data_IF_331993963422
#
_entry.id   IF_331993963422
#
_cell.length_a   1.000
_cell.length_b   1.000
_cell.length_c   1.000
_cell.angle_alpha   90.00
_cell.angle_beta   90.00
_cell.angle_gamma   90.00
#
_symmetry.space_group_name_H-M   'P 1'
#
loop_
_entity.id
_entity.type
_entity.pdbx_description
1 polymer ?
#
# COMPACT_ATOMS: atom_id res chain seq x y z
N UNK A 1 31.04 48.59 -12.01
CA UNK A 1 29.28 48.35 -11.28
C UNK A 1 28.97 46.65 -11.10
N UNK A 2 28.37 46.32 -10.69
CA UNK A 2 27.27 45.44 -10.14
C UNK A 2 28.08 43.71 -11.05
N UNK A 3 28.49 43.11 -9.59
CA UNK A 3 28.18 42.04 -9.07
C UNK A 3 26.77 40.98 -9.74
N UNK A 4 27.73 39.45 -9.87
CA UNK A 4 26.76 38.56 -9.41
C UNK A 4 27.79 37.41 -9.31
N UNK A 5 28.42 37.20 -7.63
CA UNK A 5 28.30 36.32 -6.91
C UNK A 5 28.02 34.66 -7.37
N UNK A 6 28.43 33.49 -6.50
CA UNK A 6 28.60 32.83 -5.88
C UNK A 6 27.15 32.26 -6.41
N UNK A 7 26.42 30.79 -6.04
CA UNK A 7 26.85 29.36 -5.33
C UNK A 7 26.58 28.93 -6.06
N UNK A 8 27.23 27.48 -5.96
CA UNK A 8 26.49 26.16 -6.41
C UNK A 8 25.87 26.03 -5.06
N UNK A 9 24.68 26.01 -5.40
CA UNK A 9 23.77 25.43 -4.39
C UNK A 9 22.79 24.08 -4.96
N UNK A 10 23.06 23.10 -4.50
CA UNK A 10 22.93 21.71 -4.55
C UNK A 10 21.30 21.45 -4.66
N UNK A 11 19.96 21.42 -5.40
CA UNK A 11 19.31 21.14 -5.40
C UNK A 11 18.85 19.51 -5.06
N UNK A 12 19.35 19.40 -3.70
CA UNK A 12 18.79 18.11 -3.10
C UNK A 12 17.35 18.29 -3.15
N UNK A 13 16.57 17.82 -4.04
CA UNK A 13 15.30 17.57 -3.84
C UNK A 13 15.25 16.73 -2.86
N UNK A 14 15.03 17.31 -1.42
CA UNK A 14 14.49 16.53 -0.54
C UNK A 14 12.94 16.03 -1.13
N UNK A 15 12.98 15.06 -1.73
CA UNK A 15 11.59 14.05 -1.60
C UNK A 15 11.47 13.97 -0.56
N UNK A 16 10.25 14.51 -0.37
CA UNK A 16 9.03 14.44 1.21
C UNK A 16 8.97 12.79 0.79
N UNK A 17 10.16 11.97 1.26
CA UNK A 17 9.44 10.76 1.19
C UNK A 17 8.65 10.58 3.11
N UNK A 18 7.49 11.14 3.04
CA UNK A 18 6.43 11.27 3.85
C UNK A 18 6.05 9.47 4.00
N UNK A 19 7.06 8.28 3.77
CA UNK A 19 6.64 6.97 3.74
C UNK A 19 6.23 6.98 5.54
N UNK A 20 5.04 6.99 5.95
CA UNK A 20 4.71 7.12 6.98
C UNK A 20 5.08 5.07 7.64
N UNK A 21 5.01 4.55 6.32
CA UNK A 21 5.01 3.23 6.97
C UNK A 21 5.81 2.12 6.31
N UNK A 22 6.42 1.52 6.79
CA UNK A 22 7.08 0.21 6.56
C UNK A 22 5.84 -0.48 6.04
N UNK A 23 6.67 -1.05 4.56
CA UNK A 23 5.71 -2.24 4.02
C UNK A 23 6.84 -3.92 4.33
N UNK A 24 6.23 -4.83 4.26
CA UNK A 24 7.13 -6.03 4.22
C UNK A 24 5.99 -6.60 3.87
N UNK A 25 6.61 -7.62 2.85
CA UNK A 25 5.61 -8.38 2.25
C UNK A 25 6.29 -9.24 3.21
N UNK A 26 5.16 -10.49 2.99
CA UNK A 26 5.09 -11.54 4.02
C UNK A 26 4.59 -12.93 3.20
N UNK A 27 4.65 -13.89 3.59
CA UNK A 27 4.27 -15.22 3.25
C UNK A 27 2.69 -16.08 3.39
N UNK A 28 2.59 -15.84 4.67
CA UNK A 28 1.21 -15.98 5.66
C UNK A 28 0.28 -15.11 5.93
N UNK A 29 -0.79 -15.43 5.36
CA UNK A 29 -2.15 -14.19 5.43
C UNK A 29 -2.44 -13.99 7.22
N UNK A 30 -2.03 -14.69 7.98
CA UNK A 30 -2.35 -14.30 9.52
C UNK A 30 -1.10 -13.36 10.01
N UNK A 31 -0.25 -12.84 9.29
CA UNK A 31 1.12 -12.37 9.62
C UNK A 31 1.01 -10.75 8.71
N UNK A 32 -0.20 -10.69 7.74
CA UNK A 32 -0.60 -9.46 6.77
C UNK A 32 -1.66 -9.19 7.82
N UNK A 33 -1.00 -7.48 7.22
CA UNK A 33 -2.16 -6.44 7.48
C UNK A 33 -3.49 -5.99 6.56
N UNK A 34 -2.66 -5.63 5.23
CA UNK A 34 -3.45 -5.70 4.06
C UNK A 34 -2.26 -6.62 3.04
N UNK A 35 -3.57 -6.54 2.04
CA UNK A 35 -3.12 -7.24 0.80
C UNK A 35 -3.07 -5.46 -0.38
N UNK A 36 -1.91 -6.20 -1.16
CA UNK A 36 -1.94 -4.96 -2.26
C UNK A 36 -1.98 -5.80 -3.72
N UNK A 37 -3.10 -5.64 -4.61
CA UNK A 37 -3.09 -6.08 -6.10
C UNK A 37 -2.14 -5.74 -6.91
N UNK A 38 -1.90 -6.73 -7.29
CA UNK A 38 -0.63 -6.78 -8.27
C UNK A 38 -1.46 -6.42 -9.97
N UNK A 39 -0.36 -6.39 -10.91
CA UNK A 39 -1.14 -7.10 -12.17
C UNK A 39 -1.61 -7.96 -12.67
N UNK A 40 -3.17 -8.38 -13.02
CA UNK A 40 -3.30 -9.63 -13.31
C UNK A 40 -3.84 -9.61 -14.61
N UNK A 41 -4.15 -10.61 -15.72
CA UNK A 41 -4.46 -10.14 -17.03
C UNK A 41 -6.37 -10.38 -16.93
N UNK A 42 -6.74 -11.37 -16.14
CA UNK A 42 -8.16 -11.62 -15.45
C UNK A 42 -9.09 -10.64 -14.46
N UNK A 43 -8.34 -9.65 -13.79
CA UNK A 43 -8.91 -8.54 -13.94
C UNK A 43 -9.88 -7.81 -14.40
N UNK A 44 -10.68 -7.58 -14.46
CA UNK A 44 -12.02 -6.86 -15.50
C UNK A 44 -11.61 -5.30 -15.03
N UNK A 45 -11.83 -4.59 -16.61
CA UNK A 45 -11.36 -2.94 -15.90
C UNK A 45 -12.48 -2.50 -15.23
N UNK A 46 -13.29 -3.06 -14.42
CA UNK A 46 -13.86 -2.55 -13.93
C UNK A 46 -13.76 -3.59 -12.01
N UNK A 47 -12.91 -4.02 -11.83
CA UNK A 47 -12.98 -4.80 -10.51
C UNK A 47 -13.15 -3.55 -9.57
N UNK A 48 -13.56 -4.31 -7.99
CA UNK A 48 -13.40 -3.49 -7.05
C UNK A 48 -12.16 -3.34 -6.40
N UNK A 49 -10.96 -3.55 -7.19
CA UNK A 49 -9.87 -3.31 -6.47
C UNK A 49 -9.22 -2.16 -7.55
N UNK A 50 -7.99 -1.63 -7.24
CA UNK A 50 -7.14 -0.73 -7.87
C UNK A 50 -6.00 -0.86 -7.67
N UNK A 51 -4.81 -1.59 -8.78
CA UNK A 51 -3.99 -2.07 -8.74
C UNK A 51 -2.70 -1.18 -8.01
N UNK A 52 -1.84 -1.93 -7.00
CA UNK A 52 -1.06 -0.71 -5.87
C UNK A 52 -1.74 -0.30 -4.96
N UNK A 53 -3.31 0.00 -5.08
CA UNK A 53 -3.96 0.01 -3.63
C UNK A 53 -3.97 -0.71 -2.30
N UNK A 54 -3.93 -0.25 -1.26
CA UNK A 54 -3.57 -0.80 -0.05
C UNK A 54 -5.27 -1.16 1.11
N UNK A 55 -5.28 -2.22 0.83
CA UNK A 55 -6.37 -3.23 1.31
C UNK A 55 -6.13 -3.40 2.79
N UNK A 56 -7.15 -2.96 3.91
CA UNK A 56 -6.64 -3.67 5.15
C UNK A 56 -7.86 -4.67 5.14
N UNK A 57 -6.74 -5.66 5.96
CA UNK A 57 -7.55 -7.19 6.15
C UNK A 57 -8.35 -7.17 7.91
N UNK A 58 -9.14 -7.47 7.66
CA UNK A 58 -10.54 -7.25 8.51
C UNK A 58 -10.79 -9.29 8.53
N UNK A 59 -10.90 -9.36 9.82
CA UNK A 59 -11.43 -10.83 10.19
C UNK A 59 -12.91 -10.56 10.38
N UNK A 60 -13.83 -11.21 9.34
CA UNK A 60 -15.30 -12.03 9.98
C UNK A 60 -15.18 -13.04 11.02
N UNK A 61 -15.65 -12.34 11.90
CA UNK A 61 -16.19 -13.27 12.94
C UNK A 61 -17.49 -14.36 12.82
N UNK A 62 -18.15 -13.93 11.72
CA UNK A 62 -19.97 -14.92 11.63
C UNK A 62 -19.46 -15.93 10.32
N UNK A 63 -18.63 -15.89 9.91
CA UNK A 63 -17.57 -16.59 8.25
C UNK A 63 -16.67 -16.91 8.71
N UNK A 64 -15.47 -16.72 10.04
CA UNK A 64 -14.38 -17.08 9.91
C UNK A 64 -13.22 -17.11 8.58
N UNK A 65 -13.59 -16.13 8.41
CA UNK A 65 -12.72 -15.53 6.99
C UNK A 65 -12.03 -13.79 7.55
N UNK A 66 -10.93 -13.83 6.76
CA UNK A 66 -10.19 -12.77 6.24
C UNK A 66 -10.59 -11.92 5.05
N UNK A 67 -11.73 -11.06 5.30
CA UNK A 67 -11.68 -10.23 3.95
C UNK A 67 -11.11 -9.04 3.76
N UNK A 68 -11.28 -8.46 2.49
CA UNK A 68 -10.42 -6.71 2.74
C UNK A 68 -11.83 -5.82 2.58
N UNK A 69 -11.60 -4.82 2.77
CA UNK A 69 -12.98 -3.84 2.44
C UNK A 69 -12.36 -3.20 0.98
N UNK A 70 -13.69 -3.40 -0.12
CA UNK A 70 -13.05 -3.13 -1.16
C UNK A 70 -13.00 -1.62 -1.63
N UNK A 71 -13.09 -1.08 -3.37
CA UNK A 71 -13.25 -0.05 -3.46
C UNK A 71 -14.78 0.57 -3.37
N UNK A 72 -15.57 0.05 -3.14
CA UNK A 72 -16.95 0.03 -3.05
C UNK A 72 -17.17 -0.17 -1.47
N UNK A 73 -16.96 -0.18 -1.00
CA UNK A 73 -16.80 -0.56 0.34
C UNK A 73 -17.44 -1.53 1.32
N UNK A 74 -17.64 -2.76 0.25
CA UNK A 74 -18.01 -4.19 0.53
C UNK A 74 -16.79 -4.90 1.19
N UNK A 75 -17.23 -6.07 2.26
CA UNK A 75 -16.53 -7.33 3.08
C UNK A 75 -16.11 -7.64 1.39
N UNK A 76 -14.55 -8.21 1.03
CA UNK A 76 -15.04 -8.85 -0.24
C UNK A 76 -13.89 -10.02 0.20
N UNK A 77 -13.98 -11.17 -0.92
CA UNK A 77 -12.94 -11.99 -0.66
C UNK A 77 -11.74 -12.22 -1.69
N UNK A 78 -12.34 -10.95 -2.85
CA UNK A 78 -11.70 -11.09 -3.98
C UNK A 78 -9.80 -11.10 -3.99
N UNK A 79 -9.37 -11.18 -3.32
CA UNK A 79 -8.14 -11.19 -3.11
C UNK A 79 -7.71 -12.87 -3.12
N UNK A 80 -8.64 -13.66 -3.16
CA UNK A 80 -8.45 -15.11 -3.52
C UNK A 80 -8.30 -15.60 -4.62
N UNK A 81 -9.11 -14.24 -5.83
CA UNK A 81 -9.39 -14.32 -7.17
C UNK A 81 -8.37 -13.82 -7.89
N UNK A 82 -7.46 -12.94 -7.42
CA UNK A 82 -6.58 -11.88 -7.90
C UNK A 82 -5.29 -11.65 -7.51
N UNK A 83 -3.86 -11.75 -8.42
CA UNK A 83 -2.33 -11.72 -7.94
C UNK A 83 -2.68 -10.75 -7.00
N UNK A 84 -1.84 -10.52 -5.79
CA UNK A 84 -1.38 -9.62 -4.83
C UNK A 84 -0.59 -9.97 -4.31
N UNK A 85 -0.14 -9.07 -2.95
CA UNK A 85 1.14 -9.06 -2.12
C UNK A 85 -0.06 -9.21 -0.56
N UNK A 86 0.26 -9.67 -0.06
CA UNK A 86 0.11 -9.75 1.56
C UNK A 86 1.24 -9.21 1.99
N UNK A 87 0.60 -8.59 2.57
CA UNK A 87 1.96 -6.83 3.48
C UNK A 87 1.45 -6.87 4.34
N UNK A 88 2.71 -6.56 5.57
CA UNK A 88 2.43 -6.33 7.17
C UNK A 88 2.70 -4.80 7.10
N UNK A 89 1.58 -3.64 7.00
CA UNK A 89 2.03 -2.45 6.92
C UNK A 89 2.30 -1.93 9.05
N UNK A 90 4.02 -0.88 8.71
CA UNK A 90 4.12 -0.69 10.05
C UNK A 90 4.32 0.31 10.05
N UNK A 91 3.39 1.69 11.33
CA UNK A 91 3.91 3.18 11.43
C UNK A 91 5.45 3.07 11.75
N UNK A 92 6.05 4.13 10.74
CA UNK A 92 7.79 4.62 11.17
C UNK A 92 7.76 5.87 12.09
N UNK A 93 7.92 5.57 13.36
CA UNK A 93 7.96 6.51 14.04
C UNK A 93 9.32 7.10 14.62
N UNK A 94 9.70 8.30 13.65
CA UNK A 94 10.85 8.88 13.47
C UNK A 94 11.12 9.82 15.08
N UNK A 95 11.75 9.25 15.86
CA UNK A 95 12.01 10.12 16.81
C UNK A 95 13.24 11.44 16.82
N UNK A 96 12.81 12.18 16.95
CA UNK A 96 13.42 13.77 16.53
C UNK A 96 14.73 13.85 17.51
#
# INVERSE_FOLDING_TARGET
>A
MSLFKEDRMKSKEQLNISSKFKITKVVDIEDATHWIPTYDENIPMNSAVTVGGKYRLVYDKFEDEDCIIDDDGHLSLIYLCHNGDFVKMEEVIYEE
#
